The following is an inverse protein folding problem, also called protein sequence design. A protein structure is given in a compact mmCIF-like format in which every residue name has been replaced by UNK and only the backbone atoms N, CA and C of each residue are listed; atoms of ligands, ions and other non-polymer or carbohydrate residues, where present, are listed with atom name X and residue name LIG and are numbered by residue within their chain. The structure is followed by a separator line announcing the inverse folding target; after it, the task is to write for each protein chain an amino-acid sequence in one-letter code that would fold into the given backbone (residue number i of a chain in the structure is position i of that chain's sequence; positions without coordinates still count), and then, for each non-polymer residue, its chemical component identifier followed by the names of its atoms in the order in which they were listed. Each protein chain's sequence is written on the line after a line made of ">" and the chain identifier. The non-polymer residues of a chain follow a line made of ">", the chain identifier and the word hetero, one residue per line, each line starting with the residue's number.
data_IF_996611992935
#
_entry.id   IF_996611992935
#
_cell.length_a   1.000
_cell.length_b   1.000
_cell.length_c   1.000
_cell.angle_alpha   90.00
_cell.angle_beta   90.00
_cell.angle_gamma   90.00
#
_symmetry.space_group_name_H-M   'P 1'
#
loop_
_entity.id
_entity.type
_entity.pdbx_description
1 polymer ?
#
# COMPACT_ATOMS: atom_id res chain seq x y z
N UNK A 1 -12.09 9.24 -24.86
CA UNK A 1 -11.91 10.68 -23.72
C UNK A 1 -11.08 10.41 -22.84
N UNK A 2 -10.03 10.52 -22.68
CA UNK A 2 -8.97 10.36 -22.32
C UNK A 2 -8.96 10.91 -21.30
N UNK A 3 -8.73 10.61 -19.92
CA UNK A 3 -8.71 11.55 -18.42
C UNK A 3 -7.34 11.76 -18.41
N UNK A 4 -6.62 12.98 -19.11
CA UNK A 4 -5.50 13.54 -18.80
C UNK A 4 -4.76 13.84 -17.52
N UNK A 5 -4.01 12.98 -17.02
CA UNK A 5 -3.39 13.36 -15.56
C UNK A 5 -2.41 14.55 -15.19
N UNK A 6 -2.46 15.38 -14.05
CA UNK A 6 -1.87 16.30 -14.25
C UNK A 6 0.00 16.30 -14.39
N UNK A 7 0.01 17.51 -14.98
CA UNK A 7 1.71 16.99 -15.60
C UNK A 7 2.91 17.17 -14.54
N UNK A 8 2.73 16.86 -13.15
CA UNK A 8 3.18 17.54 -11.96
C UNK A 8 4.38 16.37 -11.86
N UNK A 9 4.09 14.97 -12.52
CA UNK A 9 5.14 14.01 -11.23
C UNK A 9 6.27 13.06 -12.14
N UNK A 10 7.16 13.50 -13.30
CA UNK A 10 7.82 12.43 -14.18
C UNK A 10 8.70 11.66 -13.34
N UNK A 11 8.38 10.66 -13.04
CA UNK A 11 9.79 9.46 -13.28
C UNK A 11 9.10 7.74 -13.32
N UNK A 12 9.86 7.51 -14.58
CA UNK A 12 8.95 6.62 -15.83
C UNK A 12 8.54 5.30 -15.06
N UNK A 13 9.12 4.93 -13.82
CA UNK A 13 9.31 4.03 -12.93
C UNK A 13 8.21 3.76 -11.89
N UNK A 14 8.42 4.77 -10.56
CA UNK A 14 7.44 5.41 -9.95
C UNK A 14 5.86 5.52 -10.37
N UNK A 15 6.13 5.82 -11.39
CA UNK A 15 4.26 6.32 -11.31
C UNK A 15 3.37 5.03 -11.84
N UNK A 16 4.38 3.70 -12.24
CA UNK A 16 3.52 2.46 -13.32
C UNK A 16 3.14 1.67 -11.40
N UNK A 17 3.99 2.07 -11.03
CA UNK A 17 4.20 0.85 -9.72
C UNK A 17 2.83 1.28 -8.36
N UNK A 18 2.90 3.12 -8.35
CA UNK A 18 1.62 3.36 -7.67
C UNK A 18 0.69 3.25 -8.09
N UNK A 19 0.58 3.01 -9.79
CA UNK A 19 -0.92 2.97 -10.21
C UNK A 19 -1.20 1.73 -9.95
N UNK A 20 -0.31 0.73 -9.87
CA UNK A 20 -0.58 -0.63 -9.88
C UNK A 20 -1.13 -0.96 -8.08
N UNK A 21 -0.66 -0.58 -7.38
CA UNK A 21 -0.70 -0.07 -5.88
C UNK A 21 -2.51 0.32 -5.49
N UNK A 22 -2.54 1.50 -6.40
CA UNK A 22 -4.39 2.26 -6.53
C UNK A 22 -4.88 1.05 -6.91
N UNK A 23 -4.87 0.36 -7.94
CA UNK A 23 -5.43 -0.37 -8.71
C UNK A 23 -5.69 -2.15 -7.90
N UNK A 24 -4.78 -1.83 -7.33
CA UNK A 24 -5.08 -3.09 -5.91
C UNK A 24 -5.73 -2.96 -4.85
N UNK A 25 -5.69 -1.38 -4.61
CA UNK A 25 -6.62 -0.93 -3.37
C UNK A 25 -7.89 -0.46 -4.03
N UNK A 26 -8.27 -0.62 -5.16
CA UNK A 26 -9.86 -0.86 -5.50
C UNK A 26 -10.47 -1.57 -6.19
N UNK A 27 -9.85 -2.66 -6.68
CA UNK A 27 -10.27 -4.11 -6.80
C UNK A 27 -10.52 -4.76 -5.60
N UNK A 28 -9.41 -4.78 -4.60
CA UNK A 28 -9.97 -5.48 -2.92
C UNK A 28 -10.64 -4.30 -2.20
N UNK A 29 -10.94 -3.09 -2.27
CA UNK A 29 -11.74 -2.63 -1.34
C UNK A 29 -13.04 -3.09 -0.15
N UNK A 30 -13.92 -3.88 -1.16
CA UNK A 30 -15.32 -4.51 -0.92
C UNK A 30 -14.72 -6.01 -0.18
N UNK A 31 -13.54 -6.27 -0.05
CA UNK A 31 -13.43 -7.72 0.19
C UNK A 31 -13.61 -7.80 2.33
N UNK A 32 -14.17 -8.89 2.50
CA UNK A 32 -14.20 -8.91 3.75
C UNK A 32 -12.72 -9.47 4.20
N UNK A 33 -12.05 -10.43 3.91
CA UNK A 33 -10.94 -10.05 4.08
C UNK A 33 -9.77 -9.52 3.65
N UNK A 34 -8.28 -9.26 4.79
CA UNK A 34 -8.01 -8.02 4.45
C UNK A 34 -7.07 -8.91 3.10
N UNK A 35 -6.64 -7.82 2.32
CA UNK A 35 -5.98 -7.96 1.25
C UNK A 35 -4.68 -8.24 1.26
N UNK A 36 -3.81 -9.27 0.70
CA UNK A 36 -2.47 -9.09 0.77
C UNK A 36 -1.55 -8.80 -0.19
N UNK A 37 -0.49 -8.24 0.00
CA UNK A 37 0.73 -8.22 -1.04
C UNK A 37 1.61 -9.57 -0.67
N UNK A 38 1.85 -10.42 -1.90
CA UNK A 38 3.22 -11.40 -1.41
C UNK A 38 4.18 -10.62 -2.66
N UNK A 39 5.48 -10.20 -2.66
CA UNK A 39 6.51 -9.56 -2.82
C UNK A 39 7.47 -10.88 -3.44
N UNK A 40 8.33 -10.78 -4.28
CA UNK A 40 9.18 -11.40 -5.03
C UNK A 40 10.09 -12.39 -4.16
N UNK A 41 10.45 -11.93 -3.01
CA UNK A 41 11.38 -12.34 -1.94
C UNK A 41 10.54 -13.03 -1.04
N UNK A 42 9.10 -13.00 -1.34
CA UNK A 42 8.36 -13.75 -0.30
C UNK A 42 8.11 -12.66 0.76
N UNK A 43 8.01 -11.59 0.48
CA UNK A 43 7.43 -10.76 1.63
C UNK A 43 6.11 -10.32 1.57
N UNK A 44 5.63 -10.14 2.83
CA UNK A 44 3.76 -10.13 2.51
C UNK A 44 3.60 -9.04 3.29
N UNK A 45 2.86 -8.05 2.89
CA UNK A 45 1.60 -7.11 3.74
C UNK A 45 0.39 -6.91 3.61
N UNK A 46 0.01 -6.57 4.21
CA UNK A 46 -1.83 -6.25 4.03
C UNK A 46 -1.73 -4.55 3.87
N UNK A 47 -2.57 -3.94 2.76
CA UNK A 47 -2.35 -3.01 2.40
C UNK A 47 -3.94 -2.24 2.17
N UNK A 48 -4.85 -1.77 2.83
CA UNK A 48 -5.96 -1.28 2.75
C UNK A 48 -6.72 -0.17 2.69
N UNK A 49 -7.82 0.40 2.05
CA UNK A 49 -8.18 2.03 2.01
C UNK A 49 -9.50 1.44 2.16
N UNK A 50 -10.16 2.17 2.57
CA UNK A 50 -11.75 2.72 2.92
C UNK A 50 -12.38 3.36 3.70
N UNK A 51 -13.90 3.75 3.55
CA UNK A 51 -14.41 4.46 4.84
C UNK A 51 -13.85 4.20 5.96
N UNK A 52 -13.70 3.01 5.97
CA UNK A 52 -13.26 1.98 7.71
C UNK A 52 -11.74 2.70 8.35
N UNK A 53 -11.19 2.68 7.31
CA UNK A 53 -9.58 1.76 7.66
C UNK A 53 -8.65 3.25 7.82
N UNK A 54 -7.57 3.19 7.85
CA UNK A 54 -6.67 4.57 8.61
C UNK A 54 -5.95 5.41 7.21
N UNK A 55 -7.14 5.74 6.27
CA UNK A 55 -6.77 6.17 5.14
C UNK A 55 -7.02 7.60 4.54
N UNK A 56 -6.03 8.63 3.44
CA UNK A 56 -6.84 9.75 2.82
C UNK A 56 -6.90 9.66 1.47
N UNK A 57 -8.02 9.96 1.30
CA UNK A 57 -9.21 10.39 2.01
C UNK A 57 -9.81 8.90 2.26
N UNK A 58 -10.42 8.95 3.46
CA UNK A 58 -11.49 8.14 3.98
C UNK A 58 -12.48 7.88 3.58
N UNK A 59 -12.69 6.95 2.62
CA UNK A 59 -13.62 7.12 1.97
C UNK A 59 -13.16 5.84 0.83
N UNK A 60 -14.90 5.17 -0.05
CA UNK A 60 -14.54 4.10 -0.99
C UNK A 60 -14.14 4.27 -1.97
N UNK A 61 -13.67 5.47 -2.36
CA UNK A 61 -13.41 5.74 -4.01
C UNK A 61 -12.04 6.07 -4.21
N UNK A 62 -11.27 6.63 -3.79
CA UNK A 62 -9.63 6.80 -4.00
C UNK A 62 -9.94 8.09 -4.61
N UNK A 63 -8.57 8.34 -5.49
CA UNK A 63 -7.49 7.82 -5.24
C UNK A 63 -6.98 8.07 -3.84
N UNK A 64 -5.99 6.93 -2.77
CA UNK A 64 -5.51 7.28 -1.73
C UNK A 64 -4.65 7.85 -1.85
N UNK A 65 -3.51 9.30 -1.18
CA UNK A 65 -2.63 9.49 -0.63
C UNK A 65 -1.77 8.51 0.28
N UNK A 66 -2.56 8.05 1.23
CA UNK A 66 -2.18 7.51 2.25
C UNK A 66 -3.22 6.23 2.71
N UNK A 67 -2.89 5.18 2.92
CA UNK A 67 -3.66 4.01 3.46
C UNK A 67 -3.26 3.43 4.96
N UNK A 68 -3.59 2.37 5.38
CA UNK A 68 -3.61 1.44 6.27
C UNK A 68 -2.53 0.04 5.75
N UNK A 69 -1.42 -0.01 6.57
CA UNK A 69 -0.85 -0.92 6.27
C UNK A 69 -0.38 -1.74 7.62
N UNK A 70 -0.75 -3.09 7.16
CA UNK A 70 -0.79 -4.03 8.62
C UNK A 70 -0.07 -5.28 8.07
N UNK A 71 0.27 -6.44 9.51
CA UNK A 71 0.75 -7.33 9.68
C UNK A 71 2.07 -7.89 8.38
N UNK A 72 3.27 -7.30 8.16
CA UNK A 72 4.38 -7.63 7.10
C UNK A 72 5.04 -8.71 8.16
N UNK A 73 5.33 -9.68 7.22
CA UNK A 73 5.61 -11.30 7.04
C UNK A 73 6.96 -11.00 8.15
N UNK A 74 7.78 -9.87 7.73
CA UNK A 74 8.97 -9.62 8.70
C UNK A 74 8.69 -8.20 8.81
N UNK A 75 9.77 -7.29 9.73
CA UNK A 75 9.91 -5.90 10.25
C UNK A 75 10.61 -5.17 9.12
N UNK A 76 10.22 -3.92 8.75
CA UNK A 76 10.69 -3.24 7.39
C UNK A 76 10.80 -1.95 8.13
N UNK A 77 12.09 -1.30 8.44
CA UNK A 77 12.69 -0.48 8.76
C UNK A 77 11.85 1.08 8.22
N UNK A 78 11.39 0.86 6.95
CA UNK A 78 10.36 2.14 6.68
C UNK A 78 9.13 1.87 6.60
N UNK A 79 8.81 0.73 7.89
CA UNK A 79 7.32 1.31 8.19
C UNK A 79 7.74 1.49 9.98
N UNK A 80 8.30 1.10 10.64
CA UNK A 80 8.42 1.66 11.80
C UNK A 80 8.31 2.71 12.33
N UNK A 81 8.08 3.38 11.97
CA UNK A 81 7.84 4.96 12.80
C UNK A 81 6.49 4.89 12.27
N UNK A 82 5.40 4.32 11.67
CA UNK A 82 3.99 4.56 11.77
C UNK A 82 3.38 3.46 12.10
N UNK A 83 4.59 2.69 13.03
CA UNK A 83 3.62 1.47 13.65
C UNK A 83 2.64 1.85 14.74
N UNK A 84 1.61 1.32 15.06
CA UNK A 84 0.57 1.42 16.33
C UNK A 84 0.83 1.16 17.42
N UNK A 85 1.89 -0.26 17.21
CA UNK A 85 2.77 -1.19 18.36
C UNK A 85 4.05 -0.96 18.05
N UNK A 86 4.59 -0.16 18.38
CA UNK A 86 6.54 0.03 18.10
C UNK A 86 7.59 -1.25 18.76
N UNK A 87 6.71 -2.15 19.52
CA UNK A 87 7.33 -3.46 20.13
C UNK A 87 7.11 -4.32 19.04
N UNK A 88 6.19 -5.07 18.42
CA UNK A 88 5.05 -5.87 17.95
C UNK A 88 5.31 -5.58 15.79
N UNK A 89 6.21 -5.34 15.67
CA UNK A 89 5.88 -4.64 14.30
C UNK A 89 5.45 -5.61 13.27
N UNK A 90 5.60 -7.19 13.43
CA UNK A 90 4.80 -8.05 12.56
C UNK A 90 3.46 -8.36 13.02
N UNK A 91 2.95 -7.70 14.12
CA UNK A 91 1.36 -8.58 14.73
C UNK A 91 0.59 -6.42 14.80
N UNK A 92 1.21 -5.40 14.55
CA UNK A 92 0.61 -4.20 14.05
C UNK A 92 0.03 -3.90 13.16
N UNK A 93 -0.56 -2.78 12.90
CA UNK A 93 -1.15 -1.89 11.97
C UNK A 93 -0.12 -0.90 12.23
N UNK A 94 -0.59 -0.21 10.78
CA UNK A 94 0.74 1.17 10.27
C UNK A 94 -0.56 2.38 9.87
N UNK A 95 -1.21 3.33 10.60
CA UNK A 95 -2.28 4.45 10.19
C UNK A 95 -1.73 4.86 9.32
N UNK A 96 -2.42 5.64 8.59
CA UNK A 96 -1.90 6.57 7.34
C UNK A 96 -0.41 6.58 7.04
N UNK A 97 -0.11 5.21 6.07
CA UNK A 97 1.12 5.51 5.49
C UNK A 97 1.33 5.84 4.49
N UNK A 98 1.65 7.25 3.57
CA UNK A 98 2.13 7.40 2.29
C UNK A 98 2.09 6.58 1.66
N UNK A 99 1.70 6.47 0.34
CA UNK A 99 1.63 5.16 -1.00
C UNK A 99 2.62 5.10 -1.26
N UNK A 100 3.73 6.32 -1.54
CA UNK A 100 5.34 6.56 -1.64
C UNK A 100 6.10 5.61 -0.92
N UNK A 101 5.79 5.76 0.12
CA UNK A 101 6.81 4.74 1.01
C UNK A 101 6.44 3.33 1.04
N UNK A 102 5.20 2.95 1.02
CA UNK A 102 4.17 1.96 0.97
C UNK A 102 4.90 0.96 -0.73
N UNK A 103 5.11 2.03 -1.48
CA UNK A 103 5.77 1.21 -2.68
C UNK A 103 7.45 1.26 -2.72
N UNK A 104 7.94 1.93 -1.81
CA UNK A 104 9.41 1.74 -1.58
C UNK A 104 9.61 0.60 -0.86
N UNK A 105 8.90 0.18 0.17
CA UNK A 105 8.75 -1.28 0.74
C UNK A 105 8.80 -2.21 -0.37
N UNK A 106 7.29 -1.84 -1.45
CA UNK A 106 7.50 -3.40 -1.96
C UNK A 106 8.49 -3.20 -3.14
N UNK A 107 9.24 -2.47 -3.48
CA UNK A 107 9.94 -2.24 -4.79
C UNK A 107 11.74 -2.92 -3.74
N UNK A 108 11.70 -2.61 -2.49
CA UNK A 108 12.98 -2.95 -1.59
C UNK A 108 12.80 -4.52 -2.16
N UNK A 109 11.54 -4.90 -1.47
CA UNK A 109 11.23 -6.41 -1.71
C UNK A 109 10.97 -7.18 -3.12
N UNK A 110 11.44 -6.34 -4.13
CA UNK A 110 11.36 -7.15 -6.13
C UNK A 110 9.72 -6.70 -6.26
N UNK A 111 9.46 -5.61 -5.91
CA UNK A 111 7.89 -5.43 -6.86
C UNK A 111 7.20 -6.45 -6.31
N UNK A 112 5.49 -6.52 -6.52
CA UNK A 112 4.56 -7.70 -5.91
C UNK A 112 4.73 -8.39 -7.24
N UNK A 113 4.40 -9.88 -6.73
CA UNK A 113 4.28 -10.90 -7.65
C UNK A 113 3.09 -11.20 -8.08
N UNK A 114 3.16 -11.58 -9.21
CA UNK A 114 1.74 -11.40 -10.15
C UNK A 114 1.64 -13.50 -9.82
N UNK A 115 1.13 -13.37 -8.39
CA UNK A 115 0.61 -14.65 -8.01
C UNK A 115 -0.83 -14.73 -9.12
N UNK A 116 -1.13 -15.10 -10.23
CA UNK A 116 -1.61 -15.52 -11.24
C UNK A 116 -2.80 -16.50 -10.24
#
# INVERSE_FOLDING_TARGET
>A
MGRDLPSSWSFYGAKEAIVDLQEFLFKNRDKLVKPQITCTDGFKISIQASRGHYCIPRNDVGPYTHVEVGYPSEPDPLLAEYAEDPVELTLTVYPYVPVGIVQQVIDKHGGMSDNK
#
